data_IF_195132305867
#
_entry.id   IF_195132305867
#
_cell.length_a   1.000
_cell.length_b   1.000
_cell.length_c   1.000
_cell.angle_alpha   90.00
_cell.angle_beta   90.00
_cell.angle_gamma   90.00
#
_symmetry.space_group_name_H-M   'P 1'
#
loop_
_entity.id
_entity.type
_entity.pdbx_description
1 polymer ?
#
# COMPACT_ATOMS: atom_id res chain seq x y z
N UNK A 1 -9.41 -12.95 12.78
CA UNK A 1 -8.30 -12.95 11.53
C UNK A 1 -7.72 -11.91 11.96
N UNK A 2 -6.43 -11.52 11.85
CA UNK A 2 -5.86 -10.17 11.80
C UNK A 2 -5.38 -9.46 10.03
N UNK A 3 -5.58 -8.82 9.62
CA UNK A 3 -5.29 -8.00 8.34
C UNK A 3 -4.34 -6.94 8.40
N UNK A 4 -3.36 -7.09 7.39
CA UNK A 4 -2.18 -6.07 7.29
C UNK A 4 -2.40 -5.40 5.78
N UNK A 5 -2.55 -4.23 5.88
CA UNK A 5 -3.20 -3.50 4.56
C UNK A 5 -1.83 -2.61 4.43
N UNK A 6 -1.28 -3.15 3.38
CA UNK A 6 -0.07 -1.92 2.86
C UNK A 6 -0.46 -0.87 2.11
N UNK A 7 -0.10 0.59 2.21
CA UNK A 7 -0.70 1.45 1.71
C UNK A 7 0.20 2.67 1.11
N UNK A 8 0.49 3.17 -0.15
CA UNK A 8 1.53 3.84 -0.19
C UNK A 8 0.75 5.68 -0.60
N UNK A 9 1.73 6.34 -0.46
CA UNK A 9 1.63 7.52 -0.95
C UNK A 9 1.84 7.88 -2.43
N UNK A 10 1.10 8.52 -3.17
CA UNK A 10 1.78 8.82 -4.24
C UNK A 10 0.78 10.24 -5.10
N UNK A 11 1.52 10.80 -6.17
CA UNK A 11 1.47 11.69 -6.90
C UNK A 11 -0.29 11.45 -7.06
N UNK A 12 -1.18 12.56 -6.84
CA UNK A 12 -2.83 12.63 -7.13
C UNK A 12 -2.72 12.38 -8.32
N UNK A 13 -4.03 11.26 -9.04
CA UNK A 13 -4.39 10.77 -10.60
C UNK A 13 -5.05 12.15 -11.29
N UNK A 14 -5.21 13.45 -10.65
CA UNK A 14 -5.57 14.14 -11.19
C UNK A 14 -4.64 15.54 -11.27
N UNK A 15 -3.72 15.42 -11.15
CA UNK A 15 -2.31 16.12 -11.04
C UNK A 15 -1.33 16.13 -12.27
N UNK A 16 -1.93 16.83 -13.38
CA UNK A 16 -1.01 17.48 -14.31
C UNK A 16 0.51 16.67 -13.82
N UNK A 17 1.19 16.14 -14.45
CA UNK A 17 2.79 15.35 -13.93
C UNK A 17 3.38 16.96 -15.34
N UNK A 18 4.89 16.84 -14.20
CA UNK A 18 5.32 17.88 -14.77
C UNK A 18 7.18 17.17 -14.70
N UNK A 19 7.40 16.94 -15.28
CA UNK A 19 8.84 16.31 -15.39
C UNK A 19 10.24 17.63 -15.04
N UNK A 20 11.24 17.27 -14.18
CA UNK A 20 12.00 17.98 -14.08
C UNK A 20 12.53 18.36 -15.11
N UNK A 21 13.72 19.71 -15.03
CA UNK A 21 14.06 20.41 -16.23
C UNK A 21 15.49 19.73 -16.86
N UNK A 22 16.31 19.09 -15.41
CA UNK A 22 17.28 17.80 -15.79
C UNK A 22 16.69 16.74 -16.40
N UNK A 23 15.63 16.37 -16.14
CA UNK A 23 15.30 14.53 -16.98
C UNK A 23 15.04 13.66 -16.10
N UNK A 24 15.95 14.08 -14.86
CA UNK A 24 16.35 13.01 -13.78
C UNK A 24 15.03 12.29 -13.10
N UNK A 25 13.59 13.05 -13.23
CA UNK A 25 12.34 12.79 -12.41
C UNK A 25 10.97 13.45 -12.81
N UNK A 26 10.46 13.68 -12.01
CA UNK A 26 9.27 14.68 -11.82
C UNK A 26 9.08 15.73 -11.03
N UNK A 27 8.36 16.75 -11.14
CA UNK A 27 8.53 17.54 -9.75
C UNK A 27 7.37 17.13 -9.11
N UNK A 28 8.41 16.76 -7.54
CA UNK A 28 6.65 16.58 -6.52
C UNK A 28 6.75 17.85 -5.57
N UNK A 29 7.35 18.76 -5.57
CA UNK A 29 7.37 19.60 -5.00
C UNK A 29 5.90 20.22 -4.78
N UNK A 30 5.15 20.60 -3.15
CA UNK A 30 4.03 21.17 -3.74
C UNK A 30 3.03 20.83 -4.89
N UNK A 31 3.01 18.97 -5.02
CA UNK A 31 2.09 18.61 -5.82
C UNK A 31 1.22 18.14 -4.83
N UNK A 32 -0.16 18.18 -5.13
CA UNK A 32 -0.95 17.04 -4.61
C UNK A 32 -0.60 15.68 -4.23
N UNK A 33 -1.15 15.68 -3.27
CA UNK A 33 -0.52 13.52 -2.99
C UNK A 33 -1.64 13.18 -2.36
N UNK A 34 -2.00 11.66 -2.61
CA UNK A 34 -3.03 10.98 -2.15
C UNK A 34 -2.26 9.31 -1.92
N UNK A 35 -3.39 8.68 -1.51
CA UNK A 35 -3.24 7.42 -1.38
C UNK A 35 -3.54 6.55 -2.65
N UNK A 36 -2.63 5.78 -3.11
CA UNK A 36 -2.70 4.67 -4.41
C UNK A 36 -4.22 4.36 -4.19
N UNK A 37 -4.36 4.66 -5.27
CA UNK A 37 -5.44 4.60 -5.88
C UNK A 37 -5.96 2.72 -5.43
N UNK A 38 -5.39 1.97 -5.59
CA UNK A 38 -5.75 0.35 -5.56
C UNK A 38 -5.59 -0.19 -4.21
N UNK A 39 -4.86 0.71 -3.26
CA UNK A 39 -4.37 0.59 -1.79
C UNK A 39 -5.88 0.78 -1.33
N UNK A 40 -6.20 1.47 -1.69
CA UNK A 40 -8.19 2.27 -1.29
C UNK A 40 -9.12 1.16 -1.26
N UNK A 41 -8.95 0.29 -2.35
CA UNK A 41 -9.79 -0.81 -2.56
C UNK A 41 -9.23 -1.76 -1.73
N UNK A 42 -7.93 -2.19 -1.27
CA UNK A 42 -7.57 -3.17 -0.61
C UNK A 42 -7.88 -2.64 1.11
N UNK A 43 -7.96 -1.60 1.55
CA UNK A 43 -8.59 -0.64 2.95
C UNK A 43 -9.86 -1.25 3.15
N UNK A 44 -10.59 -0.74 1.98
CA UNK A 44 -11.84 -1.41 1.88
C UNK A 44 -12.62 -2.55 1.67
N UNK A 45 -12.02 -3.53 1.28
CA UNK A 45 -12.16 -4.99 1.43
C UNK A 45 -11.53 -5.71 2.80
N UNK A 46 -10.71 -5.14 3.34
CA UNK A 46 -9.99 -5.42 4.69
C UNK A 46 -10.71 -5.05 5.92
N UNK A 47 -11.66 -4.04 5.55
CA UNK A 47 -12.94 -3.22 6.22
C UNK A 47 -14.01 -4.10 6.16
N UNK A 48 -14.42 -4.04 4.77
CA UNK A 48 -15.62 -4.95 4.64
C UNK A 48 -15.85 -6.50 5.17
N UNK A 49 -14.27 -7.35 5.31
CA UNK A 49 -14.28 -8.75 6.01
C UNK A 49 -14.34 -8.64 7.63
N UNK A 50 -13.92 -7.27 8.04
CA UNK A 50 -13.81 -7.04 9.79
C UNK A 50 -15.27 -6.67 10.35
N UNK A 51 -16.07 -5.50 9.21
CA UNK A 51 -17.78 -5.59 9.60
C UNK A 51 -18.38 -6.61 9.37
N UNK A 52 -18.10 -7.96 8.23
CA UNK A 52 -19.01 -9.10 8.61
C UNK A 52 -18.61 -9.98 9.15
N UNK A 53 -17.18 -9.82 10.31
CA UNK A 53 -16.87 -10.10 11.60
C UNK A 53 -15.61 -11.11 10.89
N UNK A 54 -15.76 -11.55 10.43
CA UNK A 54 -14.29 -12.62 10.25
C UNK A 54 -13.03 -12.15 10.32
N UNK A 55 -13.00 -10.45 10.70
CA UNK A 55 -11.35 -10.13 10.63
C UNK A 55 -11.61 -9.46 12.24
N UNK A 56 -10.83 -9.63 13.21
CA UNK A 56 -10.34 -8.93 14.50
C UNK A 56 -10.13 -7.83 14.66
N UNK A 57 -9.03 -7.71 13.91
CA UNK A 57 -8.04 -6.46 13.71
C UNK A 57 -7.64 -5.93 11.91
N UNK A 58 -7.76 -4.53 11.96
CA UNK A 58 -7.29 -4.47 10.51
C UNK A 58 -5.50 -3.32 10.80
N UNK A 59 -4.76 -3.48 10.08
CA UNK A 59 -3.40 -3.14 11.06
C UNK A 59 -3.34 -2.20 9.17
N UNK A 60 -2.99 -0.73 9.40
CA UNK A 60 -2.64 -0.41 8.25
C UNK A 60 -1.40 -0.34 8.23
N UNK A 61 -0.20 0.22 7.12
CA UNK A 61 1.04 0.44 7.21
C UNK A 61 1.62 0.89 6.03
N UNK A 62 2.67 1.80 6.32
CA UNK A 62 2.81 2.91 5.12
C UNK A 62 4.75 2.56 4.93
N UNK A 63 5.22 2.84 3.91
CA UNK A 63 6.82 2.80 4.60
C UNK A 63 7.05 4.18 3.44
N UNK A 64 7.41 5.12 4.25
CA UNK A 64 8.04 6.71 3.37
C UNK A 64 8.33 7.52 4.04
N UNK A 65 8.30 8.58 3.78
CA UNK A 65 8.35 10.15 4.81
C UNK A 65 7.82 10.39 5.86
N UNK A 66 8.06 11.24 6.03
CA UNK A 66 7.10 12.00 7.79
C UNK A 66 5.90 11.85 6.99
N UNK A 67 5.86 12.67 5.86
CA UNK A 67 4.41 13.18 5.29
C UNK A 67 3.39 11.85 4.82
N UNK A 68 4.07 10.57 4.53
CA UNK A 68 3.67 9.53 4.32
C UNK A 68 2.26 8.85 5.29
N UNK A 69 2.40 9.49 6.79
CA UNK A 69 1.62 9.19 7.97
C UNK A 69 -0.07 9.59 7.27
N UNK A 70 0.04 10.65 6.06
CA UNK A 70 -1.22 11.03 6.05
C UNK A 70 -2.33 9.99 5.07
N UNK A 71 -1.13 8.78 4.77
CA UNK A 71 -2.49 7.45 4.31
C UNK A 71 -3.04 6.92 4.95
N UNK A 72 -1.53 6.58 6.27
CA UNK A 72 -2.60 5.94 7.42
C UNK A 72 -3.40 6.30 8.10
N UNK A 73 -3.33 7.74 8.60
CA UNK A 73 -4.64 8.20 8.54
C UNK A 73 -6.03 8.08 7.73
N UNK A 74 -5.63 8.01 6.52
CA UNK A 74 -6.62 7.98 5.91
C UNK A 74 -7.48 6.25 6.05
N UNK A 75 -6.30 5.28 5.92
CA UNK A 75 -6.92 4.34 6.09
C UNK A 75 -7.52 4.17 7.71
N UNK A 76 -6.91 4.94 8.80
CA UNK A 76 -7.89 4.97 9.83
C UNK A 76 -9.33 5.22 9.84
N UNK A 77 -9.04 6.54 8.97
CA UNK A 77 -10.75 6.81 9.17
C UNK A 77 -11.83 6.14 8.27
N UNK A 78 -10.58 5.43 7.39
CA UNK A 78 -12.07 4.57 6.55
C UNK A 78 -12.75 3.00 7.73
N UNK A 79 -11.78 2.85 8.57
CA UNK A 79 -11.89 1.97 9.63
C UNK A 79 -11.16 0.97 9.75
N UNK A 80 -10.03 1.07 9.58
CA UNK A 80 -8.71 0.39 10.30
C UNK A 80 -8.37 0.71 11.83
N UNK A 81 -8.08 -0.26 12.58
CA UNK A 81 -7.73 0.36 13.79
C UNK A 81 -6.52 0.48 14.42
N UNK A 82 -5.55 0.32 13.81
CA UNK A 82 -4.32 0.81 13.84
C UNK A 82 -3.39 0.50 12.61
N UNK A 83 -2.53 1.62 13.03
CA UNK A 83 -1.69 2.41 12.20
C UNK A 83 0.09 1.88 12.22
N UNK A 84 0.54 1.81 11.35
CA UNK A 84 2.16 1.64 11.49
C UNK A 84 2.84 2.56 10.50
N UNK A 85 3.77 3.28 10.88
CA UNK A 85 4.56 4.12 9.61
C UNK A 85 5.80 3.85 10.29
N UNK A 86 6.67 3.17 9.22
CA UNK A 86 7.91 3.20 8.76
C UNK A 86 8.73 4.21 8.00
N UNK A 87 9.02 4.95 9.04
CA UNK A 87 9.69 6.15 8.38
C UNK A 87 11.31 5.82 7.88
N UNK A 88 10.86 6.51 6.65
CA UNK A 88 12.47 6.11 5.75
C UNK A 88 12.87 7.67 4.74
N UNK A 89 14.24 7.67 4.39
CA UNK A 89 14.42 9.10 4.05
C UNK A 89 14.84 8.89 2.72
N UNK A 90 14.34 9.43 1.49
CA UNK A 90 14.12 9.10 0.42
C UNK A 90 13.62 8.18 -0.24
N UNK A 91 13.59 7.52 -1.86
CA UNK A 91 12.88 6.64 -2.66
C UNK A 91 13.78 5.25 -2.62
N UNK A 92 12.73 4.17 -2.56
CA UNK A 92 13.42 2.99 -1.69
C UNK A 92 12.63 1.63 -2.85
N UNK A 93 13.23 1.06 -3.49
CA UNK A 93 13.05 0.17 -4.49
C UNK A 93 12.51 -0.80 -4.33
N UNK A 94 11.04 -1.86 -5.17
CA UNK A 94 10.30 -3.08 -4.44
C UNK A 94 10.65 -3.37 -3.27
N UNK A 95 12.21 -3.84 -3.79
CA UNK A 95 12.83 -5.00 -2.78
C UNK A 95 13.05 -4.91 -1.73
N UNK A 96 13.18 -3.52 -1.44
CA UNK A 96 13.92 -2.65 0.13
C UNK A 96 12.48 -2.92 0.98
N UNK A 97 11.31 -1.99 0.00
CA UNK A 97 10.06 -1.86 0.78
C UNK A 97 9.39 -3.52 1.20
N UNK A 98 9.71 -4.51 0.34
CA UNK A 98 9.58 -6.16 0.51
C UNK A 98 10.10 -6.71 1.81
N UNK A 99 11.34 -6.75 1.82
CA UNK A 99 11.99 -6.64 2.93
C UNK A 99 11.71 -5.94 4.50
N UNK A 100 11.79 -4.97 4.46
CA UNK A 100 10.85 -3.65 5.83
C UNK A 100 9.04 -4.59 6.03
N UNK A 101 8.41 -4.63 5.09
CA UNK A 101 7.19 -5.15 4.80
C UNK A 101 7.53 -6.83 5.72
N UNK A 102 8.31 -7.26 5.37
CA UNK A 102 8.44 -8.86 5.99
C UNK A 102 8.71 -8.99 7.23
N UNK A 103 9.79 -7.68 7.88
CA UNK A 103 9.90 -7.56 9.00
C UNK A 103 8.66 -7.02 10.12
N UNK A 104 7.97 -6.31 8.91
CA UNK A 104 6.57 -6.05 10.38
C UNK A 104 5.56 -7.55 9.66
N UNK A 105 5.30 -7.80 9.26
CA UNK A 105 4.71 -9.07 8.93
C UNK A 105 5.22 -10.02 9.44
N UNK A 106 6.61 -10.84 10.22
CA UNK A 106 6.78 -11.32 11.01
C UNK A 106 6.57 -11.16 12.58
N UNK A 107 7.07 -9.58 12.90
CA UNK A 107 5.72 -9.22 14.37
C UNK A 107 4.66 -9.23 14.60
N UNK A 108 3.89 -8.72 13.25
CA UNK A 108 2.65 -8.33 13.64
C UNK A 108 1.82 -10.07 13.12
N UNK A 109 2.54 -10.60 12.54
CA UNK A 109 1.89 -12.40 12.83
C UNK A 109 0.37 -12.01 11.77
N UNK A 110 0.06 -11.47 11.01
CA UNK A 110 -1.22 -11.16 10.37
C UNK A 110 -1.74 -12.45 9.90
N UNK A 111 -2.90 -13.17 9.43
CA UNK A 111 -3.55 -14.10 9.32
C UNK A 111 -3.55 -13.90 7.22
N UNK A 112 -3.89 -12.78 6.84
CA UNK A 112 -3.43 -12.13 5.33
C UNK A 112 -2.84 -10.80 5.34
N UNK A 113 -2.36 -10.63 4.00
CA UNK A 113 -1.95 -9.28 3.55
C UNK A 113 -2.70 -8.86 2.10
N UNK A 114 -3.07 -7.75 2.72
CA UNK A 114 -3.98 -7.02 1.48
C UNK A 114 -2.53 -5.69 0.84
N UNK A 115 -3.00 -5.95 -0.73
CA UNK A 115 -1.89 -4.45 -1.17
C UNK A 115 -2.81 -4.43 -2.07
N UNK A 116 -2.67 -2.81 -2.65
CA UNK A 116 -2.89 -2.81 -4.05
C UNK A 116 -1.77 -3.83 -4.81
N UNK A 117 -2.68 -4.01 -6.14
CA UNK A 117 -2.17 -4.50 -6.92
C UNK A 117 -0.52 -3.92 -7.81
N UNK A 118 -0.61 -2.70 -7.62
CA UNK A 118 0.31 -1.91 -7.97
C UNK A 118 0.02 -0.28 -7.77
N UNK A 119 1.58 0.27 -7.84
CA UNK A 119 1.01 1.59 -7.70
C UNK A 119 0.74 2.82 -8.82
N UNK A 120 0.19 3.87 -8.89
CA UNK A 120 0.55 4.64 -10.43
C UNK A 120 1.42 5.64 -10.66
N UNK A 121 2.31 5.48 -9.42
CA UNK A 121 3.47 6.79 -9.55
C UNK A 121 4.48 5.76 -10.79
N UNK A 122 5.14 4.35 -10.33
CA UNK A 122 5.82 3.35 -11.00
C UNK A 122 5.45 2.42 -11.99
N UNK A 123 4.54 2.06 -11.73
CA UNK A 123 3.67 0.73 -12.09
C UNK A 123 4.19 -0.58 -12.04
N UNK A 124 5.36 -0.51 -11.33
CA UNK A 124 6.52 -1.75 -11.41
C UNK A 124 5.59 -3.15 -10.68
N UNK A 125 4.79 -3.15 -9.98
CA UNK A 125 3.80 -4.44 -9.85
C UNK A 125 4.38 -6.04 -9.36
N UNK A 126 5.92 -5.35 -8.32
CA UNK A 126 6.77 -6.13 -7.76
C UNK A 126 6.62 -6.46 -6.33
N UNK A 127 6.32 -5.65 -5.43
CA UNK A 127 6.12 -5.45 -3.95
C UNK A 127 5.65 -7.03 -3.67
N UNK A 128 4.48 -7.17 -3.98
CA UNK A 128 3.74 -8.44 -3.35
C UNK A 128 4.45 -9.68 -3.95
N UNK A 129 4.71 -9.60 -4.98
CA UNK A 129 5.08 -10.48 -5.59
C UNK A 129 6.67 -11.13 -4.58
N UNK A 130 7.09 -9.79 -4.28
CA UNK A 130 8.44 -10.05 -3.56
C UNK A 130 7.92 -10.16 -1.96
N UNK A 131 7.42 -9.68 -1.81
CA UNK A 131 7.05 -9.98 -0.20
C UNK A 131 6.33 -11.40 -0.15
N UNK A 132 5.68 -11.76 -1.08
CA UNK A 132 5.25 -13.37 -1.08
C UNK A 132 6.34 -14.08 -1.00
N UNK A 133 6.92 -14.18 -1.94
CA UNK A 133 8.28 -14.89 -2.26
C UNK A 133 9.14 -15.19 -0.83
N UNK A 134 9.38 -13.69 -0.21
CA UNK A 134 10.32 -13.57 1.31
C UNK A 134 9.11 -14.48 2.12
N UNK A 135 7.97 -14.37 2.45
CA UNK A 135 7.61 -14.58 3.12
C UNK A 135 6.82 -16.10 3.08
N UNK A 136 7.35 -16.50 1.78
CA UNK A 136 6.78 -18.38 1.70
C UNK A 136 5.27 -18.43 1.47
N UNK A 137 4.85 -16.98 1.44
CA UNK A 137 3.28 -17.37 1.03
C UNK A 137 2.65 -17.51 -0.42
N UNK A 138 1.11 -17.86 -0.47
CA UNK A 138 0.62 -17.88 -1.96
C UNK A 138 0.29 -16.35 -2.25
N UNK A 139 0.48 -16.02 -3.41
CA UNK A 139 0.17 -14.53 -3.85
C UNK A 139 -1.61 -14.80 -4.70
N UNK A 140 -2.38 -14.60 -4.60
CA UNK A 140 -3.92 -14.36 -5.42
C UNK A 140 -4.08 -12.91 -5.76
N UNK A 141 -3.66 -12.66 -6.86
CA UNK A 141 -4.61 -11.22 -7.74
C UNK A 141 -6.35 -11.37 -7.80
N UNK A 142 -6.69 -10.90 -7.12
CA UNK A 142 -8.53 -10.55 -7.06
C UNK A 142 -8.38 -9.63 -7.99
N UNK A 143 -8.97 -9.66 -9.03
CA UNK A 143 -9.65 -8.27 -10.05
C UNK A 143 -11.72 -8.52 -10.19
N UNK A 144 -12.49 -7.76 -10.78
CA UNK A 144 -13.43 -7.86 -11.18
C UNK A 144 -13.17 -8.66 -11.94
N UNK A 145 -13.61 -10.03 -12.21
CA UNK A 145 -14.58 -11.29 -13.24
C UNK A 145 -14.31 -10.79 -14.36
N UNK A 146 -13.71 -10.54 -15.58
CA UNK A 146 -13.68 -10.07 -17.14
C UNK A 146 -15.04 -11.04 -17.32
N UNK A 147 -16.49 -10.20 -17.53
CA UNK A 147 -17.78 -10.82 -18.32
C UNK A 147 -17.27 -11.60 -19.33
N UNK A 148 -17.72 -12.65 -19.98
CA UNK A 148 -17.38 -13.27 -21.13
C UNK A 148 -18.57 -12.65 -21.87
N UNK A 149 -17.89 -12.01 -22.80
CA UNK A 149 -18.62 -11.24 -24.24
C UNK A 149 -19.78 -12.43 -24.45
#
# INVERSE_FOLDING_TARGET
MKILVAVKRVIDYNVQIRVKEDGTGVVTDNVKMSTNPPDDNAIEEAVKIKEAGKATEVVAITVGEEKAQETVRKALAVGADRGIHVKVDGILEPLAVSKILQKIVDKEKPDLVFMGKQAIDDDCNQTGQMLSALLNLSLIHISEPTRPY
#
